data_IF_974504509950
#
_entry.id   IF_974504509950
#
_cell.length_a   1.000
_cell.length_b   1.000
_cell.length_c   1.000
_cell.angle_alpha   90.00
_cell.angle_beta   90.00
_cell.angle_gamma   90.00
#
_symmetry.space_group_name_H-M   'P 1'
#
loop_
_entity.id
_entity.type
_entity.pdbx_description
1 polymer ?
#
# COMPACT_ATOMS: atom_id res chain seq x y z
N UNK A 1 -7.61 37.08 -11.83
CA UNK A 1 -9.05 36.39 -12.21
C UNK A 1 -8.96 35.42 -12.51
N UNK A 2 -8.08 34.65 -13.51
CA UNK A 2 -7.49 33.68 -14.37
C UNK A 2 -6.90 32.88 -12.81
N UNK A 3 -5.80 33.08 -12.17
CA UNK A 3 -5.36 32.42 -10.96
C UNK A 3 -6.35 31.84 -9.99
N UNK A 4 -7.61 33.09 -9.65
CA UNK A 4 -8.21 32.18 -8.46
C UNK A 4 -9.55 31.35 -9.05
N UNK A 5 -9.55 30.92 -10.60
CA UNK A 5 -10.25 30.18 -11.19
C UNK A 5 -9.90 28.88 -10.99
N UNK A 6 -8.67 28.36 -11.10
CA UNK A 6 -7.86 27.59 -10.73
C UNK A 6 -7.49 26.91 -9.77
N UNK A 7 -7.54 27.62 -8.60
CA UNK A 7 -7.68 27.71 -7.48
C UNK A 7 -9.03 27.17 -6.77
N UNK A 8 -9.83 27.72 -7.32
CA UNK A 8 -11.21 27.30 -7.59
C UNK A 8 -11.91 25.62 -7.85
N UNK A 9 -11.04 25.15 -8.74
CA UNK A 9 -11.65 23.63 -9.82
C UNK A 9 -10.75 22.82 -8.44
N UNK A 10 -9.99 22.83 -8.33
CA UNK A 10 -8.70 21.75 -7.61
C UNK A 10 -9.53 20.86 -6.17
N UNK A 11 -10.56 21.68 -5.68
CA UNK A 11 -11.06 21.43 -4.63
C UNK A 11 -12.43 20.99 -4.15
N UNK A 12 -12.91 20.30 -5.72
CA UNK A 12 -14.12 19.84 -5.94
C UNK A 12 -13.83 18.66 -6.92
N UNK A 13 -12.80 18.13 -7.31
CA UNK A 13 -12.36 17.51 -8.87
C UNK A 13 -13.30 15.77 -8.45
N UNK A 14 -12.46 15.73 -7.72
CA UNK A 14 -13.58 14.00 -7.09
C UNK A 14 -15.13 14.52 -6.57
N UNK A 15 -15.39 15.18 -6.50
CA UNK A 15 -16.76 15.20 -6.23
C UNK A 15 -17.78 14.99 -7.39
N UNK A 16 -17.55 14.75 -8.46
CA UNK A 16 -18.04 14.45 -9.56
C UNK A 16 -18.05 12.82 -9.95
N UNK A 17 -16.65 11.99 -8.83
CA UNK A 17 -16.88 10.44 -9.11
C UNK A 17 -18.00 9.77 -8.13
N UNK A 18 -18.63 9.18 -8.63
CA UNK A 18 -19.89 8.48 -8.09
C UNK A 18 -18.89 7.42 -7.08
N UNK A 19 -19.47 7.26 -6.02
CA UNK A 19 -18.66 6.75 -4.61
C UNK A 19 -17.21 7.22 -4.48
N UNK A 20 -16.90 6.50 -3.27
CA UNK A 20 -15.36 7.30 -2.49
C UNK A 20 -14.53 6.33 -2.84
N UNK A 21 -13.46 6.95 -3.48
CA UNK A 21 -12.48 5.54 -4.08
C UNK A 21 -11.89 5.02 -2.60
N UNK A 22 -11.40 4.00 -2.87
CA UNK A 22 -10.49 3.46 -2.05
C UNK A 22 -9.62 2.38 -1.94
N UNK A 23 -8.52 2.94 -1.34
CA UNK A 23 -7.14 2.15 -1.43
C UNK A 23 -7.31 0.23 -1.35
N UNK A 24 -7.24 0.00 -2.21
CA UNK A 24 -7.06 -1.71 -2.44
C UNK A 24 -5.92 -2.45 -2.80
N UNK A 25 -4.57 -1.80 -3.33
CA UNK A 25 -3.84 -2.69 -2.91
C UNK A 25 -2.10 -1.37 -3.01
N UNK A 26 -1.53 -1.88 -2.28
CA UNK A 26 0.26 -2.29 -2.47
C UNK A 26 0.91 -3.82 -3.17
N UNK A 27 1.30 -2.64 -4.32
CA UNK A 27 2.21 -3.85 -5.04
C UNK A 27 3.86 -3.98 -4.66
N UNK A 28 4.24 -4.94 -4.83
CA UNK A 28 6.02 -4.85 -4.56
C UNK A 28 6.31 -6.36 -5.40
N UNK A 29 7.07 -6.20 -6.39
CA UNK A 29 7.30 -7.66 -7.41
C UNK A 29 8.45 -8.60 -6.38
N UNK A 30 7.96 -9.52 -6.77
CA UNK A 30 9.12 -10.38 -6.19
C UNK A 30 9.80 -11.66 -6.75
N UNK A 31 11.23 -12.13 -6.46
CA UNK A 31 11.77 -13.03 -6.96
C UNK A 31 11.04 -14.42 -7.10
N UNK A 32 10.48 -14.53 -6.13
CA UNK A 32 10.24 -16.56 -5.66
C UNK A 32 8.96 -16.40 -5.20
N UNK A 33 7.91 -16.47 -5.86
CA UNK A 33 6.78 -16.77 -4.92
C UNK A 33 6.95 -17.86 -3.76
N UNK A 34 7.12 -18.90 -4.42
CA UNK A 34 7.88 -20.01 -3.36
C UNK A 34 8.12 -19.60 -2.07
N UNK A 35 8.91 -18.36 -1.78
CA UNK A 35 9.70 -17.95 -0.67
C UNK A 35 8.51 -16.71 0.05
N UNK A 36 8.41 -15.99 -1.45
CA UNK A 36 7.18 -14.36 -0.47
C UNK A 36 5.95 -14.86 -0.02
N UNK A 37 5.29 -15.49 -0.57
CA UNK A 37 4.27 -15.73 -0.42
C UNK A 37 4.34 -16.64 1.44
N UNK A 38 4.96 -17.99 1.39
CA UNK A 38 5.24 -18.61 2.91
C UNK A 38 5.85 -17.22 3.77
N UNK A 39 6.56 -16.76 3.94
CA UNK A 39 7.16 -15.29 4.32
C UNK A 39 6.02 -14.69 4.98
N UNK A 40 5.08 -14.13 4.14
CA UNK A 40 3.69 -13.65 4.37
C UNK A 40 2.82 -14.06 5.12
N UNK A 41 2.20 -15.34 4.71
CA UNK A 41 1.19 -16.57 5.31
C UNK A 41 1.85 -17.39 6.39
N UNK A 42 2.56 -17.29 6.75
CA UNK A 42 3.29 -18.65 7.67
C UNK A 42 4.17 -17.76 8.59
N UNK A 43 4.34 -16.32 8.72
CA UNK A 43 5.58 -15.45 9.36
C UNK A 43 4.19 -14.33 10.10
N UNK A 44 3.41 -14.17 8.89
CA UNK A 44 2.34 -12.43 9.39
C UNK A 44 1.17 -12.81 9.37
N UNK A 45 0.56 -14.37 9.05
CA UNK A 45 -0.83 -14.59 8.94
C UNK A 45 -1.51 -14.09 7.79
N UNK A 46 -0.98 -13.64 6.74
CA UNK A 46 -1.61 -13.10 5.72
C UNK A 46 -2.20 -14.73 4.72
N UNK A 47 -3.47 -14.48 3.97
CA UNK A 47 -3.88 -15.17 3.12
C UNK A 47 -3.69 -14.84 1.89
N UNK A 48 -3.65 -15.90 0.71
CA UNK A 48 -3.77 -15.44 -0.29
C UNK A 48 -5.22 -15.27 -0.94
N UNK A 49 -5.78 -14.49 -1.29
CA UNK A 49 -7.21 -14.45 -1.59
C UNK A 49 -7.59 -13.95 -3.12
N UNK A 50 -6.44 -14.39 -4.11
CA UNK A 50 -6.89 -14.77 -5.49
C UNK A 50 -5.20 -14.35 -5.96
N UNK A 51 -5.19 -15.06 -7.26
CA UNK A 51 -3.89 -14.96 -7.84
C UNK A 51 -4.25 -14.39 -9.40
N UNK A 52 -3.83 -14.02 -10.50
CA UNK A 52 -3.92 -13.79 -11.78
C UNK A 52 -2.67 -14.14 -12.77
N UNK A 53 -3.04 -15.32 -13.37
CA UNK A 53 -1.81 -15.40 -14.52
C UNK A 53 -1.69 -14.63 -16.23
N UNK A 54 -0.93 -14.49 -16.11
CA UNK A 54 -0.77 -13.35 -17.75
C UNK A 54 0.58 -14.01 -18.03
N UNK A 55 0.19 -15.32 -18.58
CA UNK A 55 1.86 -16.08 -19.43
C UNK A 55 1.75 -14.73 -20.91
N UNK A 56 1.35 -14.60 -21.46
CA UNK A 56 1.07 -13.58 -22.26
C UNK A 56 1.66 -12.27 -22.28
N UNK A 57 1.72 -12.10 -21.26
CA UNK A 57 3.02 -10.90 -20.68
C UNK A 57 4.21 -11.50 -19.70
N UNK A 58 4.08 -12.81 -19.64
CA UNK A 58 5.24 -13.16 -18.91
C UNK A 58 4.88 -12.63 -17.15
N UNK A 59 3.99 -12.58 -16.44
CA UNK A 59 3.68 -12.30 -15.03
C UNK A 59 2.59 -12.93 -14.82
N UNK A 60 2.79 -13.41 -13.45
CA UNK A 60 1.90 -13.87 -12.71
C UNK A 60 1.44 -12.78 -11.04
N UNK A 61 0.51 -12.08 -11.13
CA UNK A 61 0.15 -11.49 -9.76
C UNK A 61 -0.37 -12.25 -8.18
N UNK A 62 -0.13 -11.96 -6.90
CA UNK A 62 -1.21 -12.88 -5.94
C UNK A 62 -1.38 -11.44 -5.12
N UNK A 63 -2.48 -11.35 -4.91
CA UNK A 63 -3.64 -11.03 -4.09
C UNK A 63 -3.32 -11.23 -2.29
N UNK A 64 -2.48 -10.58 -1.45
CA UNK A 64 -2.54 -11.33 0.22
C UNK A 64 -3.55 -10.40 1.04
N UNK A 65 -4.36 -10.46 2.02
CA UNK A 65 -4.39 -9.58 2.63
C UNK A 65 -4.63 -10.17 4.19
N UNK A 66 -4.79 -9.69 5.16
CA UNK A 66 -5.03 -10.18 6.64
C UNK A 66 -6.74 -10.22 6.51
N UNK A 67 -6.83 -11.23 6.77
CA UNK A 67 -8.49 -11.88 6.92
C UNK A 67 -8.52 -11.80 8.38
N UNK A 68 -9.71 -10.99 9.26
CA UNK A 68 -10.28 -10.78 10.75
C UNK A 68 -10.71 -11.82 11.30
N UNK A 69 -10.01 -12.47 12.53
CA UNK A 69 -10.37 -13.38 12.90
C UNK A 69 -11.57 -13.26 13.93
N UNK A 70 -13.03 -13.80 13.63
CA UNK A 70 -13.31 -14.16 14.94
C UNK A 70 -14.97 -13.41 14.43
N UNK A 71 -15.36 -12.46 13.47
CA UNK A 71 -16.46 -12.35 12.23
C UNK A 71 -16.95 -13.36 11.54
N UNK A 72 -18.24 -14.17 12.37
CA UNK A 72 -18.61 -15.80 11.23
C UNK A 72 -17.30 -16.66 11.01
N UNK A 73 -16.65 -17.60 11.65
CA UNK A 73 -16.29 -18.70 11.65
C UNK A 73 -16.05 -19.09 10.55
N UNK A 74 -16.38 -18.33 9.12
CA UNK A 74 -16.05 -19.68 7.75
C UNK A 74 -14.69 -18.44 7.45
N UNK A 75 -13.25 -19.66 7.72
CA UNK A 75 -12.46 -19.78 7.18
C UNK A 75 -12.84 -19.61 5.66
N UNK A 76 -11.80 -18.73 5.34
CA UNK A 76 -11.36 -18.24 3.57
C UNK A 76 -11.24 -19.74 2.85
N UNK A 77 -12.41 -20.04 2.12
CA UNK A 77 -12.46 -21.33 1.61
C UNK A 77 -12.19 -21.01 -0.24
N UNK A 78 -11.94 -20.31 -0.73
CA UNK A 78 -12.23 -19.98 -2.10
C UNK A 78 -10.74 -20.23 -2.65
N UNK A 79 -10.56 -20.85 -3.67
CA UNK A 79 -9.84 -20.81 -4.64
C UNK A 79 -8.80 -19.95 -5.27
N UNK A 80 -7.78 -19.67 -5.24
CA UNK A 80 -6.96 -18.74 -5.91
C UNK A 80 -6.70 -19.31 -7.07
N UNK A 81 -6.96 -17.51 -7.93
CA UNK A 81 -7.52 -17.96 -9.81
C UNK A 81 -9.12 -18.44 -9.69
N UNK A 82 -9.48 -18.58 -9.00
CA UNK A 82 -11.34 -19.15 -9.29
C UNK A 82 -11.81 -17.68 -9.80
N UNK A 83 -13.06 -18.00 -10.35
CA UNK A 83 -14.03 -16.97 -10.27
C UNK A 83 -14.32 -16.20 -9.16
N UNK A 84 -14.72 -17.21 -7.96
CA UNK A 84 -15.35 -16.63 -7.01
C UNK A 84 -14.12 -15.54 -6.36
N UNK A 85 -12.47 -16.20 -6.52
CA UNK A 85 -11.50 -15.77 -5.90
C UNK A 85 -11.40 -14.36 -5.83
N UNK A 86 -12.17 -13.91 -7.42
CA UNK A 86 -11.72 -12.77 -8.11
C UNK A 86 -12.59 -12.10 -7.79
N UNK A 87 -13.85 -12.11 -7.80
CA UNK A 87 -15.35 -11.57 -7.35
C UNK A 87 -15.19 -10.79 -5.93
N UNK A 88 -14.81 -11.82 -4.79
CA UNK A 88 -14.34 -11.74 -3.61
C UNK A 88 -13.32 -10.52 -3.48
N UNK A 89 -11.79 -10.71 -4.62
CA UNK A 89 -10.62 -9.54 -4.35
C UNK A 89 -11.14 -8.32 -4.59
N UNK A 90 -11.99 -8.02 -5.35
CA UNK A 90 -12.65 -6.80 -5.75
C UNK A 90 -13.56 -6.38 -5.29
N UNK A 91 -14.24 -7.10 -4.10
CA UNK A 91 -15.08 -6.35 -3.26
C UNK A 91 -14.67 -6.64 -2.04
N UNK A 92 -13.40 -6.82 -1.21
CA UNK A 92 -13.11 -7.16 0.00
C UNK A 92 -13.36 -5.57 0.10
N UNK A 93 -13.84 -5.37 1.42
CA UNK A 93 -13.15 -4.21 2.51
C UNK A 93 -12.31 -4.36 3.45
N UNK A 94 -11.06 -4.03 3.07
CA UNK A 94 -9.42 -3.71 3.09
C UNK A 94 -8.28 -3.33 1.76
N UNK A 95 -7.08 -3.48 2.55
CA UNK A 95 -6.09 -3.46 1.20
C UNK A 95 -5.15 -4.76 1.10
N UNK A 96 -4.75 -5.38 0.18
CA UNK A 96 -3.97 -6.35 -0.21
C UNK A 96 -2.56 -5.71 -0.41
N UNK A 97 -1.81 -6.81 0.18
CA UNK A 97 -0.26 -6.82 -0.53
C UNK A 97 -0.88 -7.82 -1.92
N UNK A 98 -0.25 -6.54 -3.23
CA UNK A 98 0.05 -7.16 -4.35
C UNK A 98 1.61 -7.71 -4.16
N UNK A 99 1.27 -8.75 -4.61
CA UNK A 99 3.33 -9.67 -4.81
C UNK A 99 3.02 -10.02 -6.65
N UNK A 100 3.85 -9.16 -7.35
CA UNK A 100 4.10 -9.07 -9.09
C UNK A 100 5.38 -10.15 -8.94
N UNK A 101 4.78 -11.29 -9.89
CA UNK A 101 6.01 -12.15 -9.99
C UNK A 101 6.01 -12.09 -11.49
N UNK A 102 7.63 -11.93 -12.35
CA UNK A 102 7.75 -12.07 -13.35
C UNK A 102 8.71 -13.28 -13.56
N UNK A 103 8.19 -14.47 -14.22
CA UNK A 103 8.52 -15.27 -15.17
C UNK A 103 10.13 -15.49 -14.69
N UNK A 104 10.85 -16.61 -14.77
CA UNK A 104 12.04 -17.50 -14.46
C UNK A 104 12.66 -16.38 -13.42
N UNK A 105 12.20 -15.32 -12.84
CA UNK A 105 13.00 -14.58 -11.71
C UNK A 105 13.73 -15.31 -11.23
N UNK A 106 13.02 -16.08 -10.35
CA UNK A 106 13.54 -17.26 -9.41
C UNK A 106 15.10 -17.80 -9.87
N UNK A 107 15.06 -18.47 -10.51
CA UNK A 107 16.37 -19.09 -11.37
C UNK A 107 17.72 -18.30 -12.20
N UNK A 108 16.92 -16.82 -11.98
CA UNK A 108 18.09 -16.07 -12.66
C UNK A 108 19.19 -16.27 -11.12
N UNK A 109 19.99 -16.38 -10.69
CA UNK A 109 21.15 -16.34 -9.45
C UNK A 109 21.22 -14.59 -9.13
N UNK A 110 22.01 -14.15 -10.00
CA UNK A 110 22.43 -12.28 -9.67
C UNK A 110 21.17 -11.89 -9.08
N UNK A 111 19.92 -12.20 -10.05
CA UNK A 111 18.72 -11.44 -10.15
C UNK A 111 18.15 -10.84 -9.21
N UNK A 112 17.55 -9.49 -8.36
CA UNK A 112 17.14 -9.08 -7.70
C UNK A 112 16.57 -8.10 -7.59
N UNK A 113 15.64 -7.82 -7.20
CA UNK A 113 14.50 -5.94 -6.93
C UNK A 113 15.18 -5.28 -6.06
N UNK A 114 15.02 -4.14 -5.99
CA UNK A 114 15.77 -3.13 -5.60
C UNK A 114 14.48 -2.74 -4.43
N UNK A 115 14.46 -2.92 -3.07
CA UNK A 115 13.79 -2.94 -2.10
C UNK A 115 13.28 -1.70 -1.12
N UNK A 116 14.22 -0.64 -1.95
CA UNK A 116 13.95 0.45 -1.28
C UNK A 116 15.21 0.68 -0.31
N UNK A 117 14.77 1.90 0.48
CA UNK A 117 15.93 2.67 1.77
C UNK A 117 17.43 3.08 1.38
N UNK A 118 17.57 2.87 0.02
CA UNK A 118 19.29 3.48 -0.28
C UNK A 118 18.71 5.07 -0.67
N UNK A 119 19.43 5.66 -1.29
CA UNK A 119 19.69 7.10 -1.22
C UNK A 119 18.76 7.88 -2.22
N UNK A 120 17.69 8.51 -1.56
CA UNK A 120 17.11 8.84 -2.24
C UNK A 120 15.19 7.56 -2.74
N UNK A 121 15.34 6.66 -2.01
CA UNK A 121 14.50 5.81 -2.71
C UNK A 121 13.04 6.27 -1.96
N UNK A 122 12.14 6.32 -2.80
CA UNK A 122 10.48 6.38 -1.84
C UNK A 122 10.45 5.37 -1.16
N UNK A 123 10.06 4.54 -1.47
CA UNK A 123 9.79 3.05 -0.89
C UNK A 123 10.31 3.04 0.37
N UNK A 124 9.58 2.98 1.56
CA UNK A 124 10.20 2.54 2.98
C UNK A 124 10.16 1.12 3.49
N UNK A 125 8.51 1.10 3.56
CA UNK A 125 8.35 -0.42 4.36
C UNK A 125 6.66 -0.79 3.86
N UNK A 126 6.71 -2.11 4.19
CA UNK A 126 5.29 -2.63 4.46
C UNK A 126 5.20 -2.76 6.18
N UNK A 127 4.21 -2.49 7.44
CA UNK A 127 3.98 -2.79 8.21
C UNK A 127 2.96 -3.83 8.92
N UNK A 128 3.16 -4.48 10.11
CA UNK A 128 2.20 -5.43 10.75
C UNK A 128 2.39 -5.18 12.17
N UNK A 129 1.40 -4.75 12.53
CA UNK A 129 1.04 -4.55 13.84
C UNK A 129 0.91 -5.95 14.94
N UNK A 130 1.08 -6.13 16.52
CA UNK A 130 1.16 -7.21 17.13
C UNK A 130 1.15 -6.56 17.99
N UNK A 131 0.76 -7.75 19.45
CA UNK A 131 0.80 -7.54 20.67
C UNK A 131 1.84 -7.15 21.42
N UNK A 132 2.83 -8.61 20.67
CA UNK A 132 4.26 -8.10 21.75
C UNK A 132 5.19 -8.61 20.89
N UNK A 133 5.77 -7.36 20.24
CA UNK A 133 6.85 -7.41 18.97
C UNK A 133 7.78 -7.83 19.54
N UNK A 134 8.36 -8.34 21.26
CA UNK A 134 9.39 -8.82 21.41
C UNK A 134 9.33 -10.08 21.09
N UNK A 135 8.33 -10.96 21.60
CA UNK A 135 7.83 -12.23 21.48
C UNK A 135 7.79 -12.92 19.76
N UNK A 136 6.94 -12.22 19.11
CA UNK A 136 7.05 -12.30 17.43
C UNK A 136 8.41 -11.93 16.92
N UNK A 137 9.56 -11.37 17.25
CA UNK A 137 10.56 -11.30 16.78
C UNK A 137 11.44 -12.40 17.33
N UNK A 138 11.54 -12.93 18.57
CA UNK A 138 11.78 -14.37 19.04
C UNK A 138 11.60 -15.11 18.49
N UNK A 139 10.02 -15.46 17.73
CA UNK A 139 9.43 -16.67 17.31
C UNK A 139 9.89 -16.55 15.44
N UNK A 140 10.13 -14.96 14.69
CA UNK A 140 10.58 -14.97 13.52
C UNK A 140 11.91 -15.20 13.52
N UNK A 141 13.31 -15.43 14.43
CA UNK A 141 14.28 -15.71 14.64
C UNK A 141 14.55 -16.66 14.58
N UNK A 142 13.76 -17.56 15.42
CA UNK A 142 13.99 -19.24 15.26
C UNK A 142 13.69 -20.04 14.30
N UNK A 143 12.41 -19.06 13.05
CA UNK A 143 12.00 -19.44 11.88
C UNK A 143 13.20 -19.08 10.84
N UNK A 144 14.54 -18.53 11.18
CA UNK A 144 15.60 -17.56 10.53
C UNK A 144 15.54 -16.34 9.80
N UNK A 145 14.27 -16.11 9.96
CA UNK A 145 14.04 -14.73 9.51
C UNK A 145 15.10 -13.58 10.04
N UNK A 146 15.81 -12.69 9.15
CA UNK A 146 17.09 -12.11 9.32
C UNK A 146 16.03 -10.44 9.61
N UNK A 147 17.03 -9.93 10.21
CA UNK A 147 16.61 -8.47 10.94
C UNK A 147 17.58 -7.31 10.51
N UNK A 148 16.70 -6.44 9.76
CA UNK A 148 17.58 -5.18 9.61
C UNK A 148 17.77 -4.50 11.15
N UNK A 149 16.70 -4.25 11.91
CA UNK A 149 16.79 -4.03 13.45
C UNK A 149 15.92 -4.68 14.37
N UNK A 150 16.41 -5.24 15.65
CA UNK A 150 15.60 -5.64 16.35
C UNK A 150 15.24 -4.91 17.32
N UNK A 151 14.38 -5.34 18.04
CA UNK A 151 13.21 -4.28 19.28
C UNK A 151 14.15 -3.52 19.78
N UNK A 152 15.39 -4.42 20.60
CA UNK A 152 15.85 -3.46 21.44
C UNK A 152 17.08 -2.80 20.64
N UNK A 153 17.45 -2.63 19.68
CA UNK A 153 18.35 -1.95 18.93
C UNK A 153 18.09 -0.37 18.66
N UNK A 154 18.86 0.35 18.24
CA UNK A 154 18.96 1.88 18.11
C UNK A 154 18.14 2.44 19.08
N UNK A 155 18.35 3.48 18.53
CA UNK A 155 17.55 4.55 19.58
C UNK A 155 15.72 4.75 19.89
N UNK A 156 15.17 3.90 18.87
CA UNK A 156 13.57 3.89 18.96
C UNK A 156 13.83 2.01 19.79
N UNK A 157 13.05 2.18 21.21
CA UNK A 157 13.54 0.32 21.10
C UNK A 157 11.55 0.40 21.01
N UNK A 158 11.37 -0.94 21.21
CA UNK A 158 10.14 -1.48 20.55
C UNK A 158 9.22 -1.43 19.76
N UNK A 159 9.88 -1.44 18.52
CA UNK A 159 9.74 -1.53 17.19
C UNK A 159 10.97 -2.46 16.08
N UNK A 160 10.53 -3.30 15.28
CA UNK A 160 11.89 -3.85 14.47
C UNK A 160 11.46 -4.13 12.97
N UNK A 161 12.77 -4.09 12.31
CA UNK A 161 12.40 -4.50 11.23
C UNK A 161 13.42 -5.61 10.77
N UNK A 162 12.18 -6.56 10.27
CA UNK A 162 12.74 -7.58 9.62
C UNK A 162 12.73 -7.53 7.58
N UNK A 163 13.74 -8.61 7.33
CA UNK A 163 13.77 -8.39 6.19
C UNK A 163 12.74 -9.76 5.42
N UNK A 164 11.97 -9.32 4.20
CA UNK A 164 11.50 -10.62 3.25
C UNK A 164 12.54 -10.91 2.60
N UNK A 165 12.12 -12.22 1.76
CA UNK A 165 12.96 -12.76 1.13
C UNK A 165 13.70 -12.41 -0.37
N UNK A 166 13.23 -10.86 -0.54
CA UNK A 166 13.40 -10.22 -1.54
C UNK A 166 14.28 -8.83 -0.82
N UNK A 167 14.07 -8.46 0.70
CA UNK A 167 15.10 -7.73 1.09
C UNK A 167 14.40 -6.24 1.08
N UNK A 168 12.83 -6.20 0.92
CA UNK A 168 12.03 -5.48 1.84
C UNK A 168 11.67 -5.18 3.07
N UNK A 169 11.76 -4.02 4.00
CA UNK A 169 11.52 -3.59 4.87
C UNK A 169 10.34 -4.22 5.64
N UNK A 170 10.42 -5.23 6.70
CA UNK A 170 8.92 -5.54 7.44
C UNK A 170 8.94 -4.88 8.47
N UNK A 171 8.33 -4.01 9.01
CA UNK A 171 8.14 -3.01 10.45
C UNK A 171 7.27 -3.80 11.40
N UNK A 172 7.35 -4.12 12.39
CA UNK A 172 6.78 -5.37 13.39
C UNK A 172 6.64 -3.53 14.83
N UNK A 173 5.60 -3.73 14.89
CA UNK A 173 5.09 -2.65 15.57
C UNK A 173 4.16 -2.69 16.75
N UNK A 174 4.28 -2.35 18.20
CA UNK A 174 3.53 -2.90 18.94
C UNK A 174 1.72 -2.05 19.06
N UNK A 175 0.50 -3.36 19.07
CA UNK A 175 -0.57 -2.25 19.64
C UNK A 175 -1.02 -1.54 20.82
N UNK A 176 -1.94 -0.30 20.78
CA UNK A 176 -1.60 0.29 21.83
C UNK A 176 -2.37 -0.75 23.14
N UNK A 177 -3.44 -1.42 22.77
CA UNK A 177 -4.64 -2.17 23.04
C UNK A 177 -4.28 -3.74 23.23
N UNK A 178 -3.87 -4.69 24.26
CA UNK A 178 -3.33 -5.86 23.67
C UNK A 178 -4.55 -6.17 23.66
N UNK A 179 -5.01 -7.64 22.91
CA UNK A 179 -5.84 -8.80 22.60
C UNK A 179 -7.47 -7.62 22.25
N UNK A 180 -6.83 -6.78 21.59
CA UNK A 180 -8.29 -5.97 21.01
C UNK A 180 -8.41 -7.13 19.72
N UNK A 181 -7.92 -6.75 18.94
CA UNK A 181 -7.77 -7.53 17.79
C UNK A 181 -7.40 -9.31 18.17
N UNK A 182 -8.54 -10.47 17.73
CA UNK A 182 -8.01 -11.55 17.61
C UNK A 182 -6.58 -12.05 17.02
N UNK A 183 -6.64 -11.40 15.81
CA UNK A 183 -5.37 -11.85 14.76
C UNK A 183 -4.20 -11.71 15.37
N UNK A 184 -2.64 -12.30 15.28
CA UNK A 184 -1.93 -12.39 15.97
C UNK A 184 -1.28 -11.53 15.60
N UNK A 185 -1.30 -10.98 14.07
CA UNK A 185 -0.60 -9.91 13.26
C UNK A 185 -1.84 -9.27 12.35
N UNK A 186 -1.83 -7.91 11.80
CA UNK A 186 -2.38 -7.44 10.96
C UNK A 186 -1.20 -6.57 10.18
N UNK A 187 -1.90 -6.56 9.06
CA UNK A 187 -1.25 -5.66 7.59
C UNK A 187 -1.93 -4.30 7.80
N UNK A 188 -0.59 -3.24 8.32
CA UNK A 188 -1.04 -1.96 9.24
C UNK A 188 -0.12 -1.17 8.68
N UNK A 189 0.40 -1.22 7.74
CA UNK A 189 1.13 0.24 6.90
C UNK A 189 1.57 -0.12 5.54
N UNK A 190 1.36 0.64 4.60
CA UNK A 190 2.78 1.22 3.63
C UNK A 190 3.65 2.57 3.80
N UNK A 191 4.48 2.44 3.57
CA UNK A 191 5.23 3.88 4.39
C UNK A 191 6.09 4.11 2.63
N UNK A 192 5.78 5.25 2.13
CA UNK A 192 6.33 5.96 1.28
C UNK A 192 6.89 7.60 1.85
N UNK A 193 7.95 8.02 0.91
CA UNK A 193 8.63 9.37 1.48
C UNK A 193 7.86 10.33 -0.19
N UNK A 194 7.64 11.23 0.33
CA UNK A 194 7.00 12.28 -0.29
C UNK A 194 7.97 13.65 -0.08
N UNK A 195 7.80 14.45 -1.40
CA UNK A 195 8.61 15.63 -1.36
C UNK A 195 8.76 16.54 -0.68
N UNK A 196 6.96 17.01 -1.04
CA UNK A 196 6.09 18.02 -0.42
C UNK A 196 4.81 17.71 0.49
N UNK A 197 4.55 17.55 1.67
CA UNK A 197 3.57 17.12 2.47
C UNK A 197 1.97 17.96 1.62
N UNK A 198 2.35 19.16 1.32
CA UNK A 198 1.26 19.80 1.58
C UNK A 198 0.41 19.54 -0.09
N UNK A 199 1.15 18.59 -1.16
CA UNK A 199 0.99 18.40 -2.78
C UNK A 199 0.15 17.13 -2.81
N UNK A 200 0.74 15.96 -1.45
CA UNK A 200 0.57 14.67 -1.34
C UNK A 200 -0.12 14.64 -0.75
N UNK A 201 -0.81 15.42 0.49
CA UNK A 201 -2.10 14.97 1.64
C UNK A 201 -3.19 15.57 0.48
N UNK A 202 -2.91 16.38 -0.36
CA UNK A 202 -4.20 17.03 -1.12
C UNK A 202 -4.81 16.17 -1.98
N UNK A 203 -3.85 15.28 -2.51
CA UNK A 203 -3.80 14.19 -3.68
C UNK A 203 -4.64 12.90 -2.84
N UNK A 204 -3.60 12.65 -1.73
CA UNK A 204 -4.54 11.27 -1.08
C UNK A 204 -5.84 11.68 -0.21
N UNK A 205 -6.24 13.06 -0.54
CA UNK A 205 -6.98 13.51 0.42
C UNK A 205 -8.31 13.69 -0.66
N UNK A 206 -8.17 13.98 -2.05
CA UNK A 206 -9.45 13.79 -3.37
C UNK A 206 -9.44 12.41 -3.20
N UNK A 207 -8.37 10.94 -3.45
CA UNK A 207 -8.97 9.99 -3.66
C UNK A 207 -9.23 9.49 -2.47
N UNK A 208 -10.29 10.00 -1.58
CA UNK A 208 -10.44 9.47 -0.42
C UNK A 208 -10.22 8.92 1.15
N UNK A 209 -8.87 9.82 0.98
CA UNK A 209 -8.03 9.21 2.26
C UNK A 209 -8.42 10.26 3.41
N UNK A 210 -8.23 10.37 4.39
CA UNK A 210 -8.24 10.92 5.70
C UNK A 210 -7.17 10.88 6.55
N UNK A 211 -6.65 11.72 6.92
CA UNK A 211 -4.95 12.26 7.37
C UNK A 211 -5.55 11.90 9.07
N UNK A 212 -5.30 10.53 9.89
CA UNK A 212 -5.51 9.93 10.83
C UNK A 212 -4.92 10.54 11.83
N UNK A 213 -3.85 10.79 11.44
CA UNK A 213 -2.25 11.30 12.75
C UNK A 213 -1.41 12.12 11.74
N UNK A 214 -0.78 12.76 12.55
CA UNK A 214 0.71 13.68 11.82
C UNK A 214 1.56 13.79 12.96
N UNK A 215 3.23 13.45 13.02
CA UNK A 215 3.67 13.76 14.46
C UNK A 215 4.69 14.56 13.19
N UNK A 216 5.72 15.12 13.99
CA UNK A 216 7.06 15.71 13.37
C UNK A 216 7.99 15.42 14.85
N UNK A 217 9.06 14.50 14.14
CA UNK A 217 10.27 14.34 14.95
C UNK A 217 11.57 15.61 15.10
N UNK A 218 11.15 16.09 14.17
CA UNK A 218 12.47 17.61 13.83
C UNK A 218 12.95 17.76 12.51
N UNK A 219 13.56 16.91 12.48
CA UNK A 219 14.43 16.80 11.04
C UNK A 219 13.34 16.20 9.62
N UNK A 220 12.39 15.49 10.46
CA UNK A 220 11.23 14.57 9.36
C UNK A 220 10.25 14.64 10.19
N UNK A 221 8.83 14.75 9.16
CA UNK A 221 7.51 14.34 9.89
C UNK A 221 6.75 13.25 9.08
N UNK A 222 6.27 12.46 9.82
CA UNK A 222 4.99 11.26 9.35
C UNK A 222 3.64 11.86 9.29
N UNK A 223 3.25 11.31 8.23
CA UNK A 223 1.86 11.85 7.82
C UNK A 223 1.02 10.28 7.40
N UNK A 224 -0.43 10.07 8.33
CA UNK A 224 -0.70 8.67 8.36
C UNK A 224 -2.25 9.07 7.82
N UNK A 225 -2.28 8.25 6.75
CA UNK A 225 -3.79 8.13 5.61
C UNK A 225 -4.16 7.31 6.00
N UNK A 226 -5.42 7.13 5.86
CA UNK A 226 -6.43 5.61 6.24
C UNK A 226 -7.17 5.84 5.04
N UNK A 227 -7.57 5.06 4.39
CA UNK A 227 -8.80 4.81 3.40
C UNK A 227 -9.72 3.87 3.82
N UNK A 228 -11.41 4.39 3.70
CA UNK A 228 -12.49 3.85 4.51
C UNK A 228 -12.18 2.03 3.53
N UNK A 229 -12.72 1.13 4.96
CA UNK A 229 -13.61 1.28 5.93
C UNK A 229 -12.83 1.50 6.95
N UNK A 230 -11.67 1.80 7.06
CA UNK A 230 -10.76 2.09 8.33
C UNK A 230 -10.75 3.19 8.50
N UNK A 231 -11.73 3.92 8.13
CA UNK A 231 -11.90 5.38 9.23
C UNK A 231 -13.05 5.54 9.72
N UNK A 232 -13.05 5.78 11.24
CA UNK A 232 -14.92 6.33 11.89
C UNK A 232 -15.14 7.85 11.51
N UNK A 233 -16.01 7.57 10.70
CA UNK A 233 -16.40 9.42 10.10
C UNK A 233 -16.99 9.83 11.23
N UNK A 234 -17.25 9.18 12.28
CA UNK A 234 -17.66 9.95 13.63
C UNK A 234 -16.64 10.77 14.63
N UNK A 235 -15.69 10.91 14.11
CA UNK A 235 -13.84 11.07 14.75
C UNK A 235 -13.58 12.36 13.92
N UNK A 236 -13.17 13.57 14.91
CA UNK A 236 -12.89 14.36 14.40
C UNK A 236 -11.17 14.81 14.89
N UNK A 237 -10.39 13.44 13.89
CA UNK A 237 -9.09 13.47 13.56
C UNK A 237 -8.45 14.64 14.01
N UNK A 238 -8.61 15.54 13.52
CA UNK A 238 -8.03 16.72 13.33
C UNK A 238 -7.71 17.51 14.56
N UNK A 239 -8.76 17.52 15.83
CA UNK A 239 -8.99 17.43 16.68
C UNK A 239 -7.97 16.96 18.36
N UNK A 240 -7.72 15.54 17.76
CA UNK A 240 -7.11 14.25 18.84
C UNK A 240 -5.65 15.07 18.95
N UNK A 241 -5.24 14.78 20.44
CA UNK A 241 -3.84 14.81 20.63
C UNK A 241 -3.07 13.61 20.01
N UNK A 242 -1.97 14.30 20.09
CA UNK A 242 -0.60 12.70 19.03
C UNK A 242 -0.75 11.53 19.94
N UNK A 243 -1.20 11.55 21.29
CA UNK A 243 -1.15 10.32 21.81
C UNK A 243 -2.51 9.74 21.81
N UNK A 244 -3.48 10.36 21.22
CA UNK A 244 -5.14 9.80 21.54
C UNK A 244 -4.90 8.83 19.83
N UNK A 245 -4.45 9.88 18.56
CA UNK A 245 -4.09 9.88 17.15
C UNK A 245 -3.57 8.34 17.24
N UNK A 246 -2.46 8.48 17.73
CA UNK A 246 -1.44 6.99 18.51
C UNK A 246 -1.96 5.79 18.66
N UNK A 247 -2.94 5.97 19.61
CA UNK A 247 -3.83 4.66 20.22
C UNK A 247 -4.60 4.52 19.38
N UNK A 248 -5.48 5.08 18.73
CA UNK A 248 -6.13 4.73 17.82
C UNK A 248 -5.33 3.82 16.20
N UNK A 249 -4.58 4.95 16.15
CA UNK A 249 -3.55 3.93 14.86
C UNK A 249 -3.02 2.91 14.74
N UNK A 250 -2.97 2.64 16.41
CA UNK A 250 -2.10 1.20 16.50
C UNK A 250 -3.23 0.35 16.32
N UNK A 251 -4.33 0.56 16.63
CA UNK A 251 -6.21 -0.89 16.96
C UNK A 251 -6.35 -0.26 15.63
N UNK A 252 -6.31 0.10 14.75
CA UNK A 252 -6.66 -0.12 13.28
C UNK A 252 -6.40 -1.62 12.64
N UNK A 253 -7.57 -1.91 12.08
CA UNK A 253 -7.43 -3.54 11.63
C UNK A 253 -6.55 -3.30 10.60
N UNK A 254 -7.38 -2.93 9.19
CA UNK A 254 -6.87 -2.62 8.17
C UNK A 254 -5.80 -1.34 7.78
N UNK A 255 -4.86 -1.28 6.85
CA UNK A 255 -3.63 -1.12 6.74
C UNK A 255 -3.97 0.81 6.26
N UNK A 256 -2.87 1.47 7.17
CA UNK A 256 -2.81 2.86 6.47
C UNK A 256 -1.43 3.38 5.30
N UNK A 257 -2.05 4.13 4.58
CA UNK A 257 -0.33 4.74 3.82
C UNK A 257 0.24 5.67 4.92
N UNK A 258 1.58 5.61 5.21
CA UNK A 258 2.14 6.15 6.03
C UNK A 258 3.21 7.15 4.91
N UNK A 259 3.30 9.01 4.96
CA UNK A 259 3.81 9.73 4.05
C UNK A 259 4.70 9.87 5.21
N UNK A 260 6.25 10.01 4.55
CA UNK A 260 7.37 10.28 5.35
C UNK A 260 8.08 11.71 4.27
N UNK A 261 7.57 13.11 5.30
CA UNK A 261 8.93 13.89 4.36
C UNK A 261 9.68 14.62 5.02
N UNK A 262 10.99 14.26 4.44
CA UNK A 262 12.36 14.91 5.37
C UNK A 262 12.49 16.25 5.14
N UNK A 263 12.85 16.98 5.98
CA UNK A 263 12.08 18.64 6.16
C UNK A 263 13.44 19.25 4.85
N UNK A 264 12.82 19.96 4.09
CA UNK A 264 13.88 21.00 3.15
C UNK A 264 13.11 20.03 1.76
N UNK A 265 13.37 19.23 1.51
CA UNK A 265 12.99 18.55 0.15
C UNK A 265 12.23 19.04 -0.35
N UNK A 266 10.94 20.05 -0.19
CA UNK A 266 10.18 20.57 -0.59
C UNK A 266 10.95 21.92 -1.34
N UNK A 267 12.05 22.55 -0.71
CA UNK A 267 12.25 23.36 -1.31
C UNK A 267 13.58 23.67 -2.39
N UNK A 268 13.70 22.13 -2.65
CA UNK A 268 14.69 21.81 -3.47
C UNK A 268 14.13 21.70 -4.76
N UNK A 269 14.14 22.32 -6.17
CA UNK A 269 13.19 21.87 -6.92
C UNK A 269 13.88 20.65 -7.85
N UNK A 270 15.27 20.27 -7.50
CA UNK A 270 15.82 19.13 -8.43
C UNK A 270 15.82 17.97 -7.59
N UNK A 271 15.13 18.01 -6.37
CA UNK A 271 14.81 16.74 -5.10
C UNK A 271 13.87 16.02 -6.19
N UNK A 272 13.98 14.53 -6.36
CA UNK A 272 12.61 13.82 -6.24
C UNK A 272 13.28 12.30 -5.43
N UNK A 273 12.39 11.50 -5.30
CA UNK A 273 12.41 10.67 -4.84
C UNK A 273 12.43 9.23 -6.31
N UNK A 274 13.49 8.15 -5.83
CA UNK A 274 13.23 7.09 -6.62
C UNK A 274 11.39 6.54 -6.54
N UNK A 275 10.74 6.43 -7.23
CA UNK A 275 9.47 5.81 -7.41
C UNK A 275 9.16 3.80 -7.64
N UNK A 276 10.28 3.78 -7.34
CA UNK A 276 10.68 2.12 -7.58
C UNK A 276 10.18 1.52 -9.10
N UNK A 277 10.09 2.13 -10.09
CA UNK A 277 9.90 1.62 -11.52
C UNK A 277 11.29 2.16 -12.42
N UNK A 278 12.55 2.65 -11.91
CA UNK A 278 13.41 2.77 -12.47
C UNK A 278 14.34 1.76 -13.19
N UNK A 279 14.81 1.53 -14.18
CA UNK A 279 15.05 0.13 -14.73
C UNK A 279 16.29 -0.61 -13.69
N UNK A 280 16.95 0.42 -12.52
CA UNK A 280 18.21 -0.05 -11.84
C UNK A 280 17.32 0.21 -10.36
N UNK A 281 16.08 0.30 -10.53
CA UNK A 281 15.13 0.29 -8.97
C UNK A 281 14.18 -0.18 -9.11
N UNK A 282 13.87 -1.31 -9.52
CA UNK A 282 12.64 -1.98 -9.87
C UNK A 282 11.96 -2.72 -8.46
N UNK A 283 11.06 -2.62 -7.97
CA UNK A 283 10.96 -3.20 -6.87
C UNK A 283 9.08 -2.84 -6.13
N UNK A 284 9.06 -1.94 -5.40
CA UNK A 284 7.71 -1.68 -5.24
C UNK A 284 7.23 -0.78 -6.92
N UNK A 285 5.78 -1.36 -7.30
CA UNK A 285 5.22 -0.95 -8.55
C UNK A 285 4.38 -0.31 -8.04
N UNK A 286 3.42 0.38 -7.13
CA UNK A 286 2.10 1.01 -7.41
C UNK A 286 1.80 1.22 -6.05
N UNK A 287 0.65 1.78 -5.57
CA UNK A 287 -0.48 1.12 -5.22
C UNK A 287 -2.24 1.59 -6.01
N UNK A 288 -3.01 1.46 -5.54
CA UNK A 288 -4.16 0.89 -6.44
C UNK A 288 -5.56 1.31 -5.80
N UNK A 289 -6.45 1.78 -6.30
CA UNK A 289 -7.88 2.50 -5.86
C UNK A 289 -8.99 1.90 -6.57
N UNK A 290 -9.77 1.35 -5.96
CA UNK A 290 -11.10 1.12 -6.23
C UNK A 290 -11.93 2.37 -6.45
N UNK A 291 -12.60 2.42 -7.77
CA UNK A 291 -13.61 3.31 -8.18
C UNK A 291 -14.02 3.12 -8.89
N UNK A 292 -15.50 3.89 -8.95
CA UNK A 292 -17.35 3.36 -9.49
C UNK A 292 -16.81 3.63 -10.98
N UNK A 293 -16.23 4.37 -11.12
CA UNK A 293 -15.90 5.07 -12.57
C UNK A 293 -14.66 5.48 -12.94
N UNK A 294 -12.97 4.89 -13.69
CA UNK A 294 -12.46 4.72 -13.91
C UNK A 294 -12.00 6.10 -14.91
N UNK A 295 -13.26 6.24 -15.88
CA UNK A 295 -13.08 8.06 -16.59
C UNK A 295 -12.72 9.16 -15.97
N UNK A 296 -14.55 9.00 -15.18
CA UNK A 296 -14.57 9.93 -14.05
C UNK A 296 -13.32 10.53 -13.32
N UNK A 297 -12.53 9.51 -12.69
CA UNK A 297 -11.80 9.52 -11.89
C UNK A 297 -10.40 10.28 -12.40
N UNK A 298 -10.34 9.63 -13.76
CA UNK A 298 -8.98 10.09 -14.67
C UNK A 298 -9.50 11.73 -14.89
N UNK A 299 -10.55 11.74 -15.06
CA UNK A 299 -10.92 13.81 -15.57
C UNK A 299 -10.45 14.10 -14.41
N UNK A 300 -10.91 13.59 -13.81
CA UNK A 300 -10.59 14.38 -11.73
C UNK A 300 -9.15 14.44 -11.65
N UNK A 301 -8.20 13.79 -12.48
CA UNK A 301 -6.69 13.59 -12.02
C UNK A 301 -6.51 14.66 -12.49
N UNK A 302 -6.59 15.03 -14.01
CA UNK A 302 -6.24 15.88 -15.24
C UNK A 302 -6.56 17.34 -14.42
N UNK A 303 -7.68 17.02 -13.81
CA UNK A 303 -8.57 18.54 -13.54
C UNK A 303 -7.27 18.93 -12.20
N UNK A 304 -7.00 18.01 -11.51
CA UNK A 304 -5.46 18.52 -10.12
C UNK A 304 -4.67 18.79 -11.30
N UNK A 305 -4.48 18.19 -12.34
CA UNK A 305 -2.66 18.34 -13.09
C UNK A 305 -2.05 17.49 -12.91
N UNK A 306 -2.31 16.43 -12.79
CA UNK A 306 -0.93 15.05 -12.61
C UNK A 306 -1.43 14.53 -13.93
N UNK A 307 0.15 13.70 -14.39
CA UNK A 307 -0.06 13.19 -15.81
C UNK A 307 -0.29 11.47 -15.92
N UNK A 308 -0.02 10.69 -16.44
CA UNK A 308 -0.52 9.18 -16.44
C UNK A 308 0.57 8.67 -17.05
N UNK A 309 1.08 7.51 -16.45
CA UNK A 309 2.49 6.75 -17.65
C UNK A 309 1.19 5.50 -18.56
N UNK A 310 0.22 5.31 -18.05
CA UNK A 310 -1.35 5.23 -19.16
C UNK A 310 -2.47 5.32 -18.76
N UNK A 311 -2.99 6.02 -19.69
CA UNK A 311 -4.81 6.11 -19.66
C UNK A 311 -4.99 5.01 -20.08
N UNK A 312 -6.68 5.19 -19.62
CA UNK A 312 -8.05 3.85 -19.73
C UNK A 312 -7.81 3.43 -20.94
N UNK A 313 -8.04 4.19 -21.88
CA UNK A 313 -8.28 3.25 -23.41
C UNK A 313 -6.94 2.97 -23.59
N UNK A 314 -5.90 3.35 -22.93
CA UNK A 314 -4.23 3.15 -23.86
C UNK A 314 -3.59 1.80 -23.97
N UNK A 315 -3.36 0.98 -24.92
CA UNK A 315 -2.86 -0.06 -24.90
C UNK A 315 -3.55 -0.61 -25.12
N UNK A 316 -3.22 -2.61 -24.98
CA UNK A 316 -3.93 -3.28 -25.40
C UNK A 316 -5.43 -3.69 -24.18
N UNK A 317 -4.88 -3.48 -23.03
CA UNK A 317 -5.83 -3.53 -21.38
C UNK A 317 -6.48 -2.25 -21.39
N UNK A 318 -8.11 -2.46 -21.88
CA UNK A 318 -8.69 -1.12 -21.48
C UNK A 318 -9.41 -1.10 -19.87
N UNK A 319 -10.00 0.15 -20.01
CA UNK A 319 -10.78 0.05 -18.30
C UNK A 319 -10.33 0.05 -17.38
N UNK A 320 -8.83 0.00 -17.21
CA UNK A 320 -8.09 0.71 -16.18
C UNK A 320 -6.96 2.07 -16.65
N UNK A 321 -6.58 2.59 -15.47
CA UNK A 321 -5.30 3.74 -15.91
C UNK A 321 -3.59 3.66 -14.78
N UNK A 322 -3.20 4.26 -14.96
CA UNK A 322 -1.69 4.33 -14.29
C UNK A 322 -1.59 5.80 -14.43
N UNK A 323 -2.15 6.63 -13.00
CA UNK A 323 -1.52 8.13 -12.96
C UNK A 323 -0.52 8.08 -11.64
N UNK A 324 0.31 9.23 -12.31
CA UNK A 324 0.82 9.60 -11.14
C UNK A 324 0.61 10.49 -9.71
N UNK A 325 0.78 9.84 -8.68
CA UNK A 325 0.90 11.06 -7.65
C UNK A 325 1.98 12.20 -7.83
N UNK A 326 1.92 13.90 -6.76
CA UNK A 326 2.92 14.42 -6.79
C UNK A 326 4.25 14.35 -6.99
N UNK A 327 4.68 12.68 -6.11
CA UNK A 327 5.75 12.58 -5.99
C UNK A 327 6.43 11.44 -7.43
N UNK A 328 5.13 10.97 -8.37
CA UNK A 328 5.78 10.18 -9.58
C UNK A 328 5.40 9.10 -9.12
N UNK A 329 4.95 8.23 -7.64
CA UNK A 329 4.45 6.89 -8.00
C UNK A 329 3.45 7.04 -8.77
N UNK A 330 3.26 5.59 -9.04
CA UNK A 330 2.17 4.95 -10.03
C UNK A 330 1.35 4.89 -8.89
N UNK A 331 0.05 5.47 -9.40
CA UNK A 331 -1.00 5.08 -9.22
C UNK A 331 -2.70 4.08 -10.10
N UNK A 332 -2.42 2.66 -9.31
CA UNK A 332 -3.60 2.50 -10.28
C UNK A 332 -4.77 2.47 -10.24
N UNK A 333 -5.39 3.10 -10.95
CA UNK A 333 -7.18 3.27 -10.97
C UNK A 333 -7.97 2.17 -11.79
N UNK A 334 -8.64 1.48 -11.17
CA UNK A 334 -9.58 -0.10 -11.36
C UNK A 334 -10.76 0.47 -10.77
N UNK A 335 -11.77 -0.29 -11.91
CA UNK A 335 -12.93 -0.03 -11.50
C UNK A 335 -13.45 -1.42 -10.47
N UNK A 336 -14.65 -0.84 -9.42
CA UNK A 336 -15.05 -1.78 -7.95
C UNK A 336 -15.71 -2.92 -8.90
N UNK A 337 -15.24 -4.14 -8.59
CA UNK A 337 -16.00 -5.24 -8.99
C UNK A 337 -14.90 -5.66 -10.21
N UNK A 338 -13.80 -5.24 -10.28
CA UNK A 338 -12.59 -5.68 -11.54
C UNK A 338 -13.16 -4.97 -12.62
N UNK A 339 -12.20 -5.59 -13.64
CA UNK A 339 -11.95 -5.67 -15.47
C UNK A 339 -12.13 -6.95 -15.39
N UNK A 340 -13.20 -6.87 -16.84
CA UNK A 340 -12.77 -7.92 -17.65
C UNK A 340 -11.47 -8.04 -18.75
N UNK A 341 -10.38 -8.61 -18.38
CA UNK A 341 -9.46 -9.46 -18.88
C UNK A 341 -9.04 -9.49 -20.39
N UNK A 342 -10.64 -10.10 -20.80
CA UNK A 342 -10.75 -10.18 -22.41
C UNK A 342 -9.83 -11.69 -22.62
N UNK A 343 -9.33 -12.10 -21.70
CA UNK A 343 -8.40 -13.34 -21.88
C UNK A 343 -9.83 -14.32 -21.60
N UNK A 344 -10.06 -14.94 -22.52
CA UNK A 344 -10.79 -16.81 -22.38
C UNK A 344 -10.07 -17.35 -21.38
N UNK A 345 -10.91 -17.58 -20.07
CA UNK A 345 -10.26 -18.47 -19.26
C UNK A 345 -9.69 -19.80 -19.81
N UNK A 346 -8.56 -20.13 -19.53
CA UNK A 346 -8.14 -21.89 -20.13
C UNK A 346 -8.67 -22.50 -19.02
N UNK A 347 -9.36 -23.39 -19.94
CA UNK A 347 -10.40 -24.58 -18.97
C UNK A 347 -9.14 -25.04 -18.18
#
# INVERSE_FOLDING_TARGET
MAASAVKAAATNAFKKVVGRPTWQQTMLRIKDPSKSIPFYCDHFGMTVIDSLDFPQWSFKIFFLTTLKEGDDDKAYTLTPGSQEAHDYMWSIEGTCLELTYNYGTEDQGDFKYHPGNQDKDGFGHVAFNTDDVYEACNKLEQKGVQFKKKPDEGRMKGIAFAYDPDGYWVEIIKRTTPNQIPNKFNFSQTMLRIKDPSKSIKFYKAFGMTVVRSKNYGDFSNYFLASSPNVDDSVDYSSLSDDEAKARLSDMFGPILELTHNHGTENDADFRHFNGNEDDKKGFGHIGFLVDDVYSACDSIREMGYGFKKEPDGGTMKGLAFAYDPDGYQIEIIKRGGIDFGDKKVE
#
